data_IF_547432209226
#
_entry.id   IF_547432209226
#
_cell.length_a   1.000
_cell.length_b   1.000
_cell.length_c   1.000
_cell.angle_alpha   90.00
_cell.angle_beta   90.00
_cell.angle_gamma   90.00
#
_symmetry.space_group_name_H-M   'P 1'
#
loop_
_entity.id
_entity.type
_entity.pdbx_description
1 polymer ?
#
# COMPACT_ATOMS: atom_id res chain seq x y z
N UNK A 1 -22.70 3.50 47.48
CA UNK A 1 -21.95 2.72 46.57
C UNK A 1 -22.49 2.14 45.01
N UNK A 2 -24.04 2.38 45.03
CA UNK A 2 -24.49 2.79 43.51
C UNK A 2 -23.25 3.83 42.49
N UNK A 3 -23.36 4.26 42.70
CA UNK A 3 -23.03 5.81 41.74
C UNK A 3 -21.41 5.06 41.36
N UNK A 4 -20.85 4.33 42.29
CA UNK A 4 -19.12 4.25 41.81
C UNK A 4 -19.32 2.99 40.61
N UNK A 5 -20.08 2.15 40.93
CA UNK A 5 -20.44 0.85 40.10
C UNK A 5 -20.91 1.29 38.53
N UNK A 6 -22.03 2.41 38.49
CA UNK A 6 -22.17 3.15 36.98
C UNK A 6 -21.31 3.75 36.35
N UNK A 7 -20.33 4.95 36.93
CA UNK A 7 -18.77 5.30 36.83
C UNK A 7 -18.34 3.91 36.72
N UNK A 8 -18.02 2.83 37.13
CA UNK A 8 -16.67 1.81 36.38
C UNK A 8 -17.69 1.48 34.79
N UNK A 9 -18.49 1.42 35.08
CA UNK A 9 -19.51 0.72 33.64
C UNK A 9 -19.21 1.69 32.46
N UNK A 10 -19.42 3.42 32.69
CA UNK A 10 -19.33 4.25 31.79
C UNK A 10 -17.74 4.52 31.12
N UNK A 11 -16.69 4.19 32.74
CA UNK A 11 -15.58 4.21 31.83
C UNK A 11 -14.92 3.14 30.99
N UNK A 12 -15.67 1.98 31.60
CA UNK A 12 -15.50 0.46 30.50
C UNK A 12 -15.95 1.09 29.09
N UNK A 13 -16.70 1.20 28.77
CA UNK A 13 -17.41 1.57 28.08
C UNK A 13 -16.78 2.23 26.51
N UNK A 14 -16.14 3.88 27.39
CA UNK A 14 -16.04 4.64 26.90
C UNK A 14 -14.29 4.35 26.43
N UNK A 15 -13.54 3.17 27.56
CA UNK A 15 -12.49 2.86 26.83
C UNK A 15 -12.23 2.09 25.72
N UNK A 16 -13.18 0.70 26.19
CA UNK A 16 -13.48 0.06 24.35
C UNK A 16 -13.70 0.84 23.06
N UNK A 17 -14.52 1.37 23.47
CA UNK A 17 -15.40 2.34 22.16
C UNK A 17 -13.88 3.15 21.94
N UNK A 18 -13.47 3.72 22.19
CA UNK A 18 -12.30 4.74 21.88
C UNK A 18 -10.95 4.03 21.47
N UNK A 19 -10.71 2.48 22.23
CA UNK A 19 -9.73 1.78 22.15
C UNK A 19 -10.10 1.01 20.68
N UNK A 20 -11.56 0.74 20.36
CA UNK A 20 -12.00 0.00 18.75
C UNK A 20 -11.71 0.88 18.06
N UNK A 21 -12.54 1.93 18.32
CA UNK A 21 -11.84 3.49 17.57
C UNK A 21 -10.79 3.85 17.07
N UNK A 22 -9.77 3.79 17.51
CA UNK A 22 -8.20 3.87 17.27
C UNK A 22 -8.06 3.02 16.34
N UNK A 23 -8.15 1.72 16.53
CA UNK A 23 -7.97 0.27 16.19
C UNK A 23 -8.36 0.58 14.64
N UNK A 24 -9.87 0.39 14.36
CA UNK A 24 -11.03 0.87 13.32
C UNK A 24 -9.67 2.11 12.53
N UNK A 25 -9.71 3.03 12.80
CA UNK A 25 -9.06 4.32 11.92
C UNK A 25 -7.89 4.09 11.27
N UNK A 26 -6.70 3.03 12.27
CA UNK A 26 -5.29 2.66 11.73
C UNK A 26 -5.69 1.72 10.71
N UNK A 27 -6.43 0.94 11.06
CA UNK A 27 -6.92 -0.53 9.98
C UNK A 27 -7.08 0.62 8.27
N UNK A 28 -7.94 1.61 8.57
CA UNK A 28 -9.23 1.99 7.10
C UNK A 28 -7.52 3.25 6.41
N UNK A 29 -6.87 3.76 7.42
CA UNK A 29 -5.57 4.97 7.12
C UNK A 29 -4.45 4.52 6.21
N UNK A 30 -4.30 3.14 6.81
CA UNK A 30 -2.88 2.56 6.56
C UNK A 30 -2.55 1.89 4.61
N UNK A 31 -4.04 1.17 4.71
CA UNK A 31 -4.36 1.32 2.93
C UNK A 31 -4.58 2.19 2.18
N UNK A 32 -4.89 3.37 3.01
CA UNK A 32 -5.31 4.87 2.41
C UNK A 32 -4.33 5.56 1.94
N UNK A 33 -3.53 5.48 2.97
CA UNK A 33 -2.13 5.94 2.25
C UNK A 33 -1.08 5.18 1.43
N UNK A 34 -1.00 4.05 1.36
CA UNK A 34 -0.27 3.01 0.72
C UNK A 34 -1.19 3.06 -0.93
N UNK A 35 -1.89 3.59 -1.06
CA UNK A 35 -2.98 3.64 -2.36
C UNK A 35 -2.37 4.77 -3.10
N UNK A 36 -1.49 5.59 -2.57
CA UNK A 36 -0.79 6.57 -3.34
C UNK A 36 0.73 6.11 -4.04
N UNK A 37 0.89 4.72 -3.12
CA UNK A 37 2.59 4.23 -4.50
C UNK A 37 1.88 3.74 -5.62
N UNK A 38 2.85 3.52 -6.57
CA UNK A 38 2.79 2.93 -7.65
C UNK A 38 1.94 1.78 -7.92
N UNK A 39 0.96 1.79 -8.52
CA UNK A 39 0.21 0.45 -8.76
C UNK A 39 0.94 -0.55 -9.52
N UNK A 40 -0.13 -2.00 -8.93
CA UNK A 40 0.72 -3.06 -9.65
C UNK A 40 1.43 -3.32 -10.89
N UNK A 41 0.44 -2.66 -11.42
CA UNK A 41 0.75 -2.63 -13.03
C UNK A 41 2.39 -1.43 -13.53
N UNK A 42 2.01 -0.46 -12.76
CA UNK A 42 3.60 -0.04 -12.50
C UNK A 42 4.75 -0.81 -11.90
N UNK A 43 4.42 -1.39 -10.98
CA UNK A 43 5.56 -2.02 -10.46
C UNK A 43 5.71 -3.29 -11.41
N UNK A 44 4.82 -3.64 -11.96
CA UNK A 44 5.29 -5.11 -13.49
C UNK A 44 5.65 -4.42 -14.52
N UNK A 45 5.51 -3.10 -14.61
CA UNK A 45 5.93 -2.31 -15.81
C UNK A 45 7.58 -2.22 -16.10
N UNK A 46 7.91 -1.99 -14.67
CA UNK A 46 9.31 -1.88 -14.13
C UNK A 46 10.26 -3.08 -14.04
N UNK A 47 9.50 -4.55 -14.33
CA UNK A 47 10.04 -5.96 -14.35
C UNK A 47 11.52 -5.73 -15.67
N UNK A 48 12.17 -6.01 -15.68
CA UNK A 48 13.62 -6.23 -16.39
C UNK A 48 12.94 -6.55 -17.75
N UNK A 49 13.37 -5.62 -18.91
CA UNK A 49 13.14 -6.61 -20.20
C UNK A 49 14.29 -7.32 -20.51
N UNK A 50 13.67 -8.93 -21.27
CA UNK A 50 15.11 -9.67 -21.30
C UNK A 50 14.48 -9.06 -22.99
N UNK A 51 15.76 -9.03 -23.79
CA UNK A 51 16.98 -8.76 -24.79
C UNK A 51 17.43 -10.00 -25.47
N UNK A 52 17.16 -10.40 -26.16
CA UNK A 52 18.13 -11.17 -26.97
C UNK A 52 18.38 -10.69 -28.30
N UNK A 53 19.99 -10.83 -27.55
CA UNK A 53 20.82 -9.86 -28.44
C UNK A 53 21.33 -10.63 -29.81
N UNK A 54 21.45 -11.94 -29.86
CA UNK A 54 21.99 -12.66 -30.98
C UNK A 54 21.40 -12.72 -32.45
N UNK A 55 20.30 -11.56 -32.77
CA UNK A 55 19.94 -11.74 -33.78
C UNK A 55 20.35 -10.15 -34.19
N UNK A 56 20.86 -9.40 -33.92
CA UNK A 56 21.54 -8.47 -34.33
C UNK A 56 22.22 -7.97 -35.13
N UNK A 57 22.22 -8.17 -35.98
CA UNK A 57 23.58 -7.37 -37.33
C UNK A 57 24.51 -6.38 -36.42
N UNK A 58 25.70 -6.43 -36.63
CA UNK A 58 26.87 -5.28 -36.89
C UNK A 58 26.55 -4.44 -37.89
N UNK A 59 26.31 -3.44 -37.05
CA UNK A 59 25.94 -2.19 -37.56
C UNK A 59 24.05 -1.80 -37.15
N UNK A 60 23.41 -2.50 -37.11
CA UNK A 60 21.52 -2.70 -36.54
C UNK A 60 22.28 -2.01 -35.35
N UNK A 61 21.18 -0.77 -34.85
CA UNK A 61 20.38 0.03 -34.00
C UNK A 61 19.14 -0.44 -33.38
N UNK A 62 19.09 -1.68 -32.69
CA UNK A 62 17.58 -2.01 -31.98
C UNK A 62 17.29 -0.95 -30.50
N UNK A 63 16.28 -0.35 -30.60
CA UNK A 63 15.73 0.11 -29.52
C UNK A 63 14.29 -0.24 -28.52
N UNK A 64 14.59 -0.56 -27.44
CA UNK A 64 13.88 -1.14 -26.81
C UNK A 64 13.42 -0.26 -25.79
N UNK A 65 11.68 -0.24 -25.71
CA UNK A 65 11.02 0.39 -24.67
C UNK A 65 11.26 0.01 -23.28
N UNK A 66 11.57 0.78 -22.27
CA UNK A 66 11.96 0.17 -21.03
C UNK A 66 11.10 1.35 -19.99
N UNK A 67 10.27 0.99 -19.43
CA UNK A 67 9.32 2.11 -18.52
C UNK A 67 9.56 3.48 -19.17
N UNK A 68 8.52 3.25 -20.19
CA UNK A 68 8.35 4.67 -21.29
C UNK A 68 9.46 5.28 -21.50
N UNK A 69 10.38 4.69 -21.43
CA UNK A 69 11.91 5.36 -22.40
C UNK A 69 12.33 4.54 -23.13
N UNK A 70 12.63 4.65 -24.60
CA UNK A 70 13.59 3.95 -25.69
C UNK A 70 14.88 3.68 -25.17
#
# INVERSE_FOLDING_TARGET
MSDEHDKRKRDFLVGVTAGMGTVATGAVLVPFVASWGPSEKAKAAGAPVEVDLGKIQPGEMQVYEWRGKP
#
